data_IF_584233593082
#
_entry.id   IF_584233593082
#
_cell.length_a   1.000
_cell.length_b   1.000
_cell.length_c   1.000
_cell.angle_alpha   90.00
_cell.angle_beta   90.00
_cell.angle_gamma   90.00
#
_symmetry.space_group_name_H-M   'P 1'
#
loop_
_entity.id
_entity.type
_entity.pdbx_description
1 polymer ?
#
# COMPACT_ATOMS: atom_id res chain seq x y z
N UNK A 1 1.93 -40.90 24.78
CA UNK A 1 2.41 -39.67 25.54
C UNK A 1 2.21 -38.38 24.81
N UNK A 2 1.78 -38.35 23.25
CA UNK A 2 2.73 -37.07 22.37
C UNK A 2 1.29 -36.65 21.71
N UNK A 3 -0.07 -36.63 21.79
CA UNK A 3 -1.33 -36.85 21.27
C UNK A 3 -1.53 -36.12 22.04
N UNK A 4 -1.73 -35.42 23.36
CA UNK A 4 -2.30 -34.69 24.06
C UNK A 4 -1.77 -33.27 24.17
N UNK A 5 -0.48 -32.76 23.28
CA UNK A 5 0.15 -31.49 23.08
C UNK A 5 -0.37 -30.94 21.82
N UNK A 6 -0.92 -31.35 20.81
CA UNK A 6 -1.59 -30.88 20.15
C UNK A 6 -2.90 -30.59 20.31
N UNK A 7 -4.14 -31.03 21.08
CA UNK A 7 -5.09 -30.17 21.50
C UNK A 7 -5.24 -29.38 22.07
N UNK A 8 -4.23 -28.89 22.55
CA UNK A 8 -4.41 -27.60 23.57
C UNK A 8 -4.08 -26.24 22.82
N UNK A 9 -4.04 -25.87 21.62
CA UNK A 9 -3.82 -24.74 20.45
C UNK A 9 -4.91 -24.29 20.19
N UNK A 10 -6.14 -24.94 20.06
CA UNK A 10 -7.52 -24.98 19.45
C UNK A 10 -8.10 -24.11 20.09
N UNK A 11 -7.83 -23.46 21.26
CA UNK A 11 -9.02 -22.54 22.22
C UNK A 11 -8.63 -20.83 22.62
N UNK A 12 -7.88 -20.77 22.47
CA UNK A 12 -7.51 -19.03 23.04
C UNK A 12 -8.12 -18.43 21.76
N UNK A 13 -9.40 -17.42 21.99
CA UNK A 13 -9.28 -16.44 20.64
C UNK A 13 -8.19 -15.45 21.35
N UNK A 14 -8.11 -14.85 20.41
CA UNK A 14 -6.98 -13.92 20.17
C UNK A 14 -8.14 -12.82 20.52
N UNK A 15 -7.12 -11.72 21.63
CA UNK A 15 -7.34 -10.47 22.55
C UNK A 15 -8.58 -9.36 21.00
N UNK A 16 -9.36 -8.94 21.64
CA UNK A 16 -10.02 -8.02 20.80
C UNK A 16 -10.26 -7.39 21.21
N UNK A 17 -9.80 -5.81 21.10
CA UNK A 17 -9.73 -4.57 21.61
C UNK A 17 -9.97 -3.63 20.26
N UNK A 18 -10.35 -2.14 20.68
CA UNK A 18 -9.95 -0.87 19.73
C UNK A 18 -8.80 -0.46 19.96
N UNK A 19 -8.07 -0.20 18.49
CA UNK A 19 -6.88 0.44 18.95
C UNK A 19 -7.13 2.00 18.73
N UNK A 20 -6.22 2.68 19.40
CA UNK A 20 -6.38 4.26 19.39
C UNK A 20 -5.33 4.56 18.58
N UNK A 21 -5.75 5.39 17.30
CA UNK A 21 -4.98 6.08 16.43
C UNK A 21 -3.97 6.87 17.10
N UNK A 22 -2.71 6.91 16.71
CA UNK A 22 -1.74 7.97 16.91
C UNK A 22 -1.66 9.11 15.76
N UNK A 23 -0.92 9.93 15.97
CA UNK A 23 -0.60 11.33 15.07
C UNK A 23 -0.23 10.86 13.90
N UNK A 24 0.74 9.92 13.80
CA UNK A 24 1.29 9.31 12.36
C UNK A 24 0.71 8.11 12.06
N UNK A 25 -0.47 7.48 12.36
CA UNK A 25 -1.65 6.62 12.04
C UNK A 25 -2.20 7.66 11.37
N UNK A 26 -2.54 8.77 11.78
CA UNK A 26 -3.54 9.71 11.46
C UNK A 26 -3.35 10.71 10.15
N UNK A 27 -2.10 10.91 10.35
CA UNK A 27 -1.07 11.62 9.05
C UNK A 27 -1.41 9.79 7.62
N UNK A 28 -0.65 8.96 7.75
CA UNK A 28 -0.65 8.43 7.06
C UNK A 28 -2.32 7.97 6.64
N UNK A 29 -3.32 8.06 7.37
CA UNK A 29 -4.95 7.76 6.99
C UNK A 29 -5.07 9.43 5.71
N UNK A 30 -4.73 10.04 6.47
CA UNK A 30 -5.13 11.52 5.46
C UNK A 30 -4.64 11.54 4.25
N UNK A 31 -3.40 11.23 4.04
CA UNK A 31 -2.14 11.16 3.25
C UNK A 31 -2.32 10.11 2.13
N UNK A 32 -3.31 8.78 2.59
CA UNK A 32 -3.63 8.25 1.55
C UNK A 32 -4.95 8.84 0.74
N UNK A 33 -5.90 9.05 1.98
CA UNK A 33 -7.09 9.47 1.32
C UNK A 33 -7.06 10.70 0.31
N UNK A 34 -6.48 11.95 0.73
CA UNK A 34 -6.07 12.84 -0.18
C UNK A 34 -5.40 12.83 -1.36
N UNK A 35 -4.26 11.60 -1.18
CA UNK A 35 -3.16 11.06 -2.65
C UNK A 35 -4.49 10.27 -3.16
N UNK A 36 -5.33 9.27 -2.55
CA UNK A 36 -6.61 8.66 -3.59
C UNK A 36 -7.55 9.80 -4.22
N UNK A 37 -7.70 10.92 -3.70
CA UNK A 37 -8.72 11.86 -4.21
C UNK A 37 -8.21 12.37 -5.37
N UNK A 38 -6.76 12.64 -5.65
CA UNK A 38 -6.06 13.69 -5.72
C UNK A 38 -5.92 12.61 -7.42
N UNK A 39 -5.41 11.42 -7.48
CA UNK A 39 -5.27 10.11 -7.93
C UNK A 39 -6.21 10.19 -8.97
N UNK A 40 -7.86 10.04 -8.50
CA UNK A 40 -9.25 10.15 -9.26
C UNK A 40 -9.62 11.58 -10.10
N UNK A 41 -9.43 12.93 -9.62
CA UNK A 41 -8.87 14.14 -10.01
C UNK A 41 -8.41 14.25 -11.52
N UNK A 42 -6.92 13.63 -11.27
CA UNK A 42 -5.75 14.01 -12.02
C UNK A 42 -6.10 13.41 -13.75
N UNK A 43 -6.79 11.57 -13.20
CA UNK A 43 -7.34 11.13 -14.14
C UNK A 43 -8.32 11.44 -15.28
N UNK A 44 -9.34 11.84 -14.42
CA UNK A 44 -10.51 12.44 -15.04
C UNK A 44 -10.56 13.61 -15.66
N UNK A 45 -9.57 14.39 -14.96
CA UNK A 45 -9.50 16.29 -15.62
C UNK A 45 -8.75 16.10 -16.97
N UNK A 46 -7.62 15.04 -16.82
CA UNK A 46 -7.15 14.55 -18.18
C UNK A 46 -7.05 14.15 -19.17
N UNK A 47 -8.27 12.83 -18.80
CA UNK A 47 -8.85 11.66 -19.99
C UNK A 47 -9.17 12.39 -21.55
N UNK A 48 -10.12 13.26 -21.49
CA UNK A 48 -10.35 13.89 -22.12
C UNK A 48 -9.03 14.22 -23.53
N UNK A 49 -8.07 14.73 -22.37
CA UNK A 49 -7.25 15.71 -23.59
C UNK A 49 -5.55 14.62 -24.02
N UNK A 50 -5.86 13.11 -23.23
CA UNK A 50 -4.92 12.21 -23.92
C UNK A 50 -5.23 11.51 -25.09
N UNK A 51 -3.98 11.42 -25.75
CA UNK A 51 -4.30 10.82 -27.10
C UNK A 51 -4.67 9.20 -27.09
N UNK A 52 -5.24 9.11 -28.21
CA UNK A 52 -5.37 7.47 -28.81
C UNK A 52 -4.33 6.58 -27.85
N UNK A 53 -3.02 6.83 -28.20
CA UNK A 53 -2.13 6.03 -27.49
C UNK A 53 -1.38 6.94 -26.39
N UNK A 54 -1.24 6.01 -24.80
CA UNK A 54 -0.33 6.58 -24.01
C UNK A 54 0.56 5.54 -24.03
N UNK A 55 2.24 5.60 -23.32
CA UNK A 55 2.78 4.82 -21.83
C UNK A 55 1.86 3.99 -21.63
N UNK A 56 2.24 2.68 -21.62
CA UNK A 56 1.85 1.56 -21.01
C UNK A 56 2.72 0.75 -20.26
N UNK A 57 4.18 0.81 -20.96
CA UNK A 57 5.05 -0.04 -19.72
C UNK A 57 6.30 1.27 -19.63
N UNK A 58 7.22 1.05 -18.55
CA UNK A 58 8.72 1.50 -18.59
C UNK A 58 9.55 0.51 -18.30
N UNK A 59 10.60 0.97 -19.05
CA UNK A 59 12.04 0.10 -18.73
C UNK A 59 12.21 -0.40 -17.09
N UNK A 60 13.74 -0.90 -16.99
CA UNK A 60 14.31 -0.03 -15.85
C UNK A 60 14.97 0.70 -15.98
N UNK A 61 15.54 1.65 -16.96
CA UNK A 61 15.76 2.67 -17.01
C UNK A 61 14.58 4.21 -17.18
N UNK A 62 13.70 3.54 -16.55
CA UNK A 62 12.04 4.72 -16.38
C UNK A 62 11.76 5.15 -18.26
N UNK A 63 11.89 4.30 -19.69
CA UNK A 63 12.09 4.74 -20.29
C UNK A 63 10.51 4.38 -20.84
N UNK A 64 9.67 4.89 -21.76
CA UNK A 64 8.43 4.02 -22.17
C UNK A 64 9.45 3.05 -23.38
N UNK A 65 8.79 2.04 -23.06
CA UNK A 65 9.31 0.83 -23.91
C UNK A 65 7.86 -0.46 -24.57
N UNK A 66 6.70 0.25 -23.87
CA UNK A 66 5.55 0.16 -24.62
C UNK A 66 4.56 0.92 -24.76
N UNK A 67 3.64 0.86 -25.50
CA UNK A 67 1.93 2.02 -25.60
C UNK A 67 1.07 1.32 -26.13
N UNK A 68 -0.16 2.10 -25.58
CA UNK A 68 -1.40 1.01 -25.34
C UNK A 68 -2.76 2.21 -25.27
N UNK A 69 -3.99 1.47 -25.47
CA UNK A 69 -4.99 2.76 -25.25
C UNK A 69 -5.11 3.56 -24.26
N UNK A 70 -5.51 4.56 -24.40
CA UNK A 70 -5.80 5.68 -23.43
C UNK A 70 -6.65 4.96 -22.29
N UNK A 71 -7.64 4.53 -22.57
CA UNK A 71 -8.57 3.89 -21.32
C UNK A 71 -7.51 3.00 -20.61
N UNK A 72 -6.24 2.61 -20.61
CA UNK A 72 -5.61 1.75 -19.64
C UNK A 72 -4.84 2.81 -18.37
N UNK A 73 -5.07 3.40 -18.63
CA UNK A 73 -4.57 4.67 -17.06
C UNK A 73 -5.77 4.64 -16.11
N UNK A 74 -7.39 4.02 -16.64
CA UNK A 74 -8.34 3.71 -15.74
C UNK A 74 -8.06 2.75 -14.52
N UNK A 75 -7.19 1.74 -15.40
CA UNK A 75 -6.86 1.38 -14.37
C UNK A 75 -5.58 1.11 -12.87
N UNK A 76 -5.08 2.05 -12.87
CA UNK A 76 -4.32 2.94 -11.58
C UNK A 76 -5.64 3.29 -10.69
N UNK A 77 -6.71 4.25 -11.20
CA UNK A 77 -7.52 4.46 -9.87
C UNK A 77 -8.58 3.47 -9.55
N UNK A 78 -8.79 2.37 -10.67
CA UNK A 78 -9.67 1.61 -10.24
C UNK A 78 -9.13 0.43 -9.60
N UNK A 79 -7.75 0.08 -9.26
CA UNK A 79 -7.30 -0.88 -8.77
C UNK A 79 -6.58 -0.17 -7.11
N UNK A 80 -6.49 1.40 -7.10
CA UNK A 80 -6.35 1.94 -6.34
C UNK A 80 -7.50 1.98 -4.93
N UNK A 81 -8.88 2.09 -5.88
CA UNK A 81 -10.06 2.24 -4.96
C UNK A 81 -10.05 0.75 -4.58
N UNK A 82 -10.21 -0.15 -5.03
CA UNK A 82 -10.16 -1.50 -4.71
C UNK A 82 -9.11 -1.79 -3.31
N UNK A 83 -7.71 -1.40 -3.58
CA UNK A 83 -6.98 -1.76 -2.58
C UNK A 83 -7.36 -0.67 -1.41
N UNK A 84 -7.56 -0.08 -1.68
CA UNK A 84 -7.18 1.55 -0.46
C UNK A 84 -8.35 0.71 0.10
N UNK A 85 -9.83 0.41 -0.17
CA UNK A 85 -10.87 -0.17 0.77
C UNK A 85 -10.69 -1.27 1.10
N UNK A 86 -10.30 -2.84 0.28
CA UNK A 86 -9.56 -3.78 0.95
C UNK A 86 -8.35 -3.61 2.30
N UNK A 87 -7.18 -2.96 2.14
CA UNK A 87 -6.52 -2.49 3.30
C UNK A 87 -7.15 -1.52 4.57
N UNK A 88 -8.26 -0.29 4.18
CA UNK A 88 -9.01 0.08 5.06
C UNK A 88 -9.97 -0.70 6.34
N UNK A 89 -10.56 -2.17 5.26
CA UNK A 89 -11.38 -2.79 6.18
C UNK A 89 -10.62 -3.97 6.68
N UNK A 90 -9.87 -4.61 6.06
CA UNK A 90 -8.59 -5.10 7.28
C UNK A 90 -8.41 -5.06 8.38
N UNK A 91 -7.96 -3.60 8.09
CA UNK A 91 -7.12 -2.83 9.35
C UNK A 91 -8.22 -2.27 10.41
N UNK A 92 -9.59 -2.69 10.36
CA UNK A 92 -10.11 -3.01 11.22
C UNK A 92 -10.43 -4.08 12.46
N UNK A 93 -9.93 -4.79 11.69
CA UNK A 93 -9.88 -6.56 12.40
C UNK A 93 -8.50 -7.01 12.40
N UNK A 94 -7.12 -6.61 12.98
CA UNK A 94 -6.34 -6.91 13.54
C UNK A 94 -5.87 -8.16 14.17
N UNK A 95 -6.38 -8.82 14.86
CA UNK A 95 -6.79 -9.61 15.23
C UNK A 95 -6.67 -11.03 14.52
N UNK A 96 -7.12 -10.69 12.87
CA UNK A 96 -7.27 -11.57 12.25
C UNK A 96 -5.95 -11.77 10.87
N UNK A 97 -5.11 -10.96 11.39
CA UNK A 97 -3.72 -10.48 10.66
C UNK A 97 -2.60 -12.18 10.76
N UNK A 98 -2.07 -12.59 9.93
CA UNK A 98 -0.95 -13.57 10.48
C UNK A 98 0.64 -13.06 10.88
N UNK A 99 0.54 -13.32 11.80
CA UNK A 99 1.71 -12.66 12.71
C UNK A 99 2.86 -13.92 13.25
N UNK A 100 4.22 -13.23 13.24
CA UNK A 100 5.70 -13.91 13.47
C UNK A 100 5.36 -14.64 14.78
N UNK A 101 4.82 -14.41 15.54
CA UNK A 101 4.84 -14.60 17.21
C UNK A 101 3.17 -15.22 17.82
N UNK A 102 3.30 -15.81 18.42
CA UNK A 102 1.82 -15.95 19.46
C UNK A 102 1.48 -14.84 19.86
N UNK A 103 0.04 -14.67 19.86
CA UNK A 103 -0.64 -13.36 20.13
C UNK A 103 -1.28 -13.79 21.58
N UNK A 104 -0.72 -12.85 22.18
CA UNK A 104 -0.93 -13.41 24.07
C UNK A 104 -1.81 -11.68 24.64
N UNK A 105 -2.61 -12.11 25.50
CA UNK A 105 -3.21 -10.32 25.63
C UNK A 105 -1.73 -9.29 26.04
N UNK A 106 -0.89 -10.09 26.59
CA UNK A 106 0.27 -8.78 26.80
C UNK A 106 0.93 -8.60 25.60
N UNK A 107 1.00 -9.06 24.70
CA UNK A 107 2.08 -8.74 23.51
C UNK A 107 1.00 -7.59 22.61
N UNK A 108 -0.32 -8.00 22.64
CA UNK A 108 -1.41 -7.76 21.86
C UNK A 108 -1.83 -6.03 21.50
N UNK A 109 -1.54 -5.48 22.32
CA UNK A 109 -1.41 -3.79 22.17
C UNK A 109 -0.62 -3.89 21.00
N UNK A 110 1.06 -4.20 21.44
CA UNK A 110 2.34 -3.49 20.44
C UNK A 110 2.26 -4.32 19.15
N UNK A 111 1.38 -5.64 19.00
CA UNK A 111 1.70 -5.99 17.63
C UNK A 111 0.54 -6.02 16.64
N UNK A 112 -0.86 -5.63 17.37
CA UNK A 112 -1.35 -4.65 16.80
C UNK A 112 -1.52 -3.59 15.83
N UNK A 113 -0.52 -2.92 16.98
CA UNK A 113 -0.40 -0.94 16.54
C UNK A 113 1.20 -1.13 15.51
N UNK A 114 1.94 -2.37 15.41
CA UNK A 114 2.60 -2.14 14.32
C UNK A 114 2.76 -2.85 12.97
N UNK A 115 1.56 -4.00 13.37
CA UNK A 115 1.03 -4.51 12.17
C UNK A 115 0.06 -3.34 11.48
N UNK A 116 -0.98 -2.86 12.40
CA UNK A 116 -1.75 -1.91 11.69
C UNK A 116 -1.48 -0.93 11.05
N UNK A 117 -0.14 -0.19 11.87
CA UNK A 117 1.05 0.81 11.04
C UNK A 117 1.43 0.46 10.05
N UNK A 118 1.66 -0.56 10.02
CA UNK A 118 2.39 -1.30 8.75
C UNK A 118 1.79 -1.24 7.36
N UNK A 119 0.14 -1.28 8.05
CA UNK A 119 -0.44 -1.59 6.54
C UNK A 119 -1.30 0.06 6.13
N UNK A 120 -0.98 0.40 6.88
CA UNK A 120 -1.56 1.81 6.82
C UNK A 120 -0.38 3.16 5.98
N UNK A 121 0.35 2.76 6.28
CA UNK A 121 2.32 2.80 5.24
C UNK A 121 2.33 2.33 4.23
N UNK A 122 1.93 0.79 4.16
CA UNK A 122 1.64 0.11 2.66
C UNK A 122 0.33 1.12 1.71
N UNK A 123 -0.73 1.21 2.48
CA UNK A 123 -1.88 1.80 1.98
C UNK A 123 -1.24 3.37 1.26
N UNK A 124 -0.80 3.77 2.00
CA UNK A 124 -0.39 5.36 1.62
C UNK A 124 0.88 5.19 0.52
N UNK A 125 1.49 4.54 0.64
CA UNK A 125 2.47 4.58 -0.34
C UNK A 125 2.15 3.88 -1.99
N UNK A 126 1.11 2.79 -1.63
CA UNK A 126 0.48 2.37 -3.13
C UNK A 126 -0.42 3.41 -3.38
N UNK A 127 -1.34 4.41 -2.66
CA UNK A 127 -2.01 5.67 -3.32
C UNK A 127 -0.84 6.57 -3.96
N UNK A 128 0.26 6.98 -3.61
CA UNK A 128 1.37 7.44 -4.14
C UNK A 128 2.34 7.42 -4.89
N UNK A 129 2.48 5.92 -5.07
CA UNK A 129 3.10 5.02 -6.58
C UNK A 129 2.01 5.58 -7.46
N UNK A 130 0.81 4.90 -7.56
CA UNK A 130 -0.26 5.06 -8.36
C UNK A 130 -0.89 6.28 -9.14
N UNK A 131 -0.44 7.52 -8.02
CA UNK A 131 -0.90 9.11 -8.51
C UNK A 131 0.73 9.45 -9.12
N UNK A 132 1.63 8.94 -8.81
CA UNK A 132 2.86 9.30 -9.60
C UNK A 132 3.32 8.57 -11.17
N UNK A 133 2.79 7.65 -10.83
CA UNK A 133 2.21 6.62 -12.39
C UNK A 133 1.83 7.16 -13.12
N UNK A 134 0.40 7.64 -12.68
CA UNK A 134 -0.63 7.97 -13.75
C UNK A 134 0.04 9.75 -14.06
N UNK A 135 0.23 10.25 -13.28
CA UNK A 135 1.05 11.89 -13.54
C UNK A 135 2.05 11.86 -14.75
N UNK A 136 2.86 10.70 -14.48
CA UNK A 136 4.27 10.84 -15.29
C UNK A 136 3.68 10.43 -16.68
N UNK A 137 2.60 9.40 -17.07
CA UNK A 137 1.93 9.28 -18.05
C UNK A 137 1.37 10.06 -19.16
N UNK A 138 0.38 10.79 -17.59
CA UNK A 138 -0.01 12.34 -18.67
C UNK A 138 0.74 13.27 -18.72
N UNK A 139 1.80 13.33 -18.64
CA UNK A 139 2.92 14.43 -18.78
C UNK A 139 3.49 13.83 -19.90
N UNK A 140 3.87 12.84 -20.13
CA UNK A 140 4.79 12.09 -21.24
C UNK A 140 3.78 11.96 -22.37
N UNK A 141 2.70 11.80 -22.08
CA UNK A 141 1.42 11.88 -22.81
C UNK A 141 1.42 13.97 -23.86
N UNK A 142 1.71 14.50 -23.16
CA UNK A 142 1.48 16.01 -23.04
C UNK A 142 2.90 16.59 -23.63
N UNK A 143 3.85 16.33 -23.18
CA UNK A 143 5.10 17.06 -23.52
C UNK A 143 6.19 16.14 -24.42
N UNK A 144 5.97 15.05 -24.77
CA UNK A 144 7.04 13.97 -25.24
C UNK A 144 8.59 13.43 -24.45
N UNK A 145 8.52 14.25 -23.87
CA UNK A 145 10.03 14.54 -23.21
C UNK A 145 9.97 13.64 -21.35
N UNK A 146 9.43 13.27 -20.86
CA UNK A 146 9.01 13.08 -19.90
C UNK A 146 9.13 11.48 -19.58
N UNK A 147 10.28 10.55 -18.76
CA UNK A 147 9.79 9.13 -18.79
C UNK A 147 9.93 9.15 -17.18
N UNK A 148 9.72 8.08 -16.63
CA UNK A 148 10.22 7.63 -15.07
C UNK A 148 11.37 7.61 -14.98
N UNK A 149 12.35 8.58 -14.27
CA UNK A 149 13.62 8.68 -13.89
C UNK A 149 13.77 7.21 -13.74
N UNK A 150 15.19 7.11 -13.91
CA UNK A 150 15.62 5.98 -13.85
C UNK A 150 15.80 5.57 -11.87
N UNK A 151 15.85 6.27 -11.56
CA UNK A 151 15.78 6.55 -9.93
C UNK A 151 14.27 6.45 -9.16
N UNK A 152 13.19 6.29 -10.01
CA UNK A 152 11.97 5.89 -9.28
C UNK A 152 12.06 4.37 -8.85
N UNK A 153 12.33 3.30 -9.64
CA UNK A 153 12.39 2.01 -9.31
C UNK A 153 13.30 1.88 -7.58
N UNK A 154 14.63 2.46 -7.79
CA UNK A 154 14.93 2.22 -6.46
C UNK A 154 14.41 2.79 -4.91
N UNK A 155 13.89 3.79 -5.70
CA UNK A 155 13.49 4.94 -4.37
C UNK A 155 12.24 3.98 -4.25
N UNK A 156 11.04 3.36 -5.16
CA UNK A 156 10.10 2.87 -4.88
C UNK A 156 10.45 1.69 -3.79
N UNK A 157 11.16 0.60 -4.60
CA UNK A 157 11.63 -0.35 -3.73
C UNK A 157 11.88 -0.16 -2.17
N UNK A 158 12.68 0.64 -1.89
CA UNK A 158 13.24 1.08 -0.43
C UNK A 158 12.28 1.73 -0.08
N UNK A 159 10.88 2.63 -0.13
CA UNK A 159 9.97 3.05 0.22
C UNK A 159 8.84 1.67 0.69
N UNK A 160 8.75 0.59 -0.37
CA UNK A 160 8.18 -0.40 0.13
C UNK A 160 9.15 -1.31 1.15
N UNK A 161 10.49 -1.30 0.64
CA UNK A 161 10.96 -2.55 1.35
C UNK A 161 11.26 -2.33 3.22
N UNK A 162 12.39 -1.57 3.53
CA UNK A 162 12.99 -0.67 4.40
C UNK A 162 11.97 -0.70 5.45
N UNK A 163 10.45 -0.08 5.50
CA UNK A 163 9.43 0.35 6.41
C UNK A 163 8.98 -0.96 6.92
N UNK A 164 9.07 -2.07 5.85
CA UNK A 164 8.37 -3.65 6.38
C UNK A 164 9.30 -4.21 6.91
N UNK A 165 10.95 -3.88 6.33
CA UNK A 165 12.10 -5.09 7.36
C UNK A 165 11.92 -4.40 8.81
N UNK A 166 11.68 -2.87 8.70
CA UNK A 166 11.54 -2.20 10.18
C UNK A 166 10.87 -2.41 11.31
N UNK A 167 9.44 -3.17 10.76
CA UNK A 167 8.13 -3.25 11.33
C UNK A 167 8.31 -4.69 11.79
N UNK A 168 8.60 -5.77 10.70
CA UNK A 168 9.08 -7.09 10.86
C UNK A 168 9.81 -7.20 12.12
N UNK A 169 11.22 -6.43 11.92
CA UNK A 169 12.39 -6.56 13.36
C UNK A 169 11.79 -5.97 14.31
N UNK A 170 10.41 -5.23 14.65
CA UNK A 170 10.54 -4.44 15.68
C UNK A 170 9.19 -5.52 16.22
N UNK A 171 8.38 -6.02 15.30
CA UNK A 171 7.22 -7.21 15.82
C UNK A 171 8.05 -8.46 16.17
N UNK A 172 9.34 -9.12 15.68
CA UNK A 172 9.89 -9.89 16.31
C UNK A 172 10.55 -9.85 17.68
N UNK A 173 11.11 -8.83 17.94
CA UNK A 173 11.45 -7.93 19.12
C UNK A 173 10.74 -7.64 19.85
N UNK A 174 9.35 -7.39 20.20
CA UNK A 174 8.19 -7.71 21.26
C UNK A 174 7.51 -8.59 21.38
N UNK A 175 7.96 -9.93 21.53
CA UNK A 175 6.55 -11.12 21.69
C UNK A 175 6.13 -10.90 22.87
#
# INVERSE_FOLDING_TARGET
>A
MGLVYLNLKLGRTRPKFKLELSNFDKLLEVTAMVVFIYLWYLVLTSYGKLPEQIATHFDSSGKVNDVGSKITILIFPIIATFIYALLSIINKFPHTFNYLTEITEQNAPMQYKLATQLIRYLKATIMVTFAFISHAIITDAQSTKTSLGFEFLPIFLGAIFLPMIYYFVRMIKNK
#
